data_IF_782154091575
#
_entry.id   IF_782154091575
#
_cell.length_a   1.000
_cell.length_b   1.000
_cell.length_c   1.000
_cell.angle_alpha   90.00
_cell.angle_beta   90.00
_cell.angle_gamma   90.00
#
_symmetry.space_group_name_H-M   'P 1'
#
loop_
_entity.id
_entity.type
_entity.pdbx_description
1 polymer ?
#
# COMPACT_ATOMS: atom_id res chain seq x y z
N UNK A 1 21.15 0.69 0.93
CA UNK A 1 21.41 -0.98 2.16
C UNK A 1 22.25 -1.58 2.02
N UNK A 2 23.02 -1.70 3.44
CA UNK A 2 24.21 -3.15 2.75
C UNK A 2 23.35 -3.94 3.15
N UNK A 3 23.46 -5.01 2.67
CA UNK A 3 22.61 -6.58 3.35
C UNK A 3 22.96 -6.47 4.51
N UNK A 4 24.75 -7.03 4.18
CA UNK A 4 25.21 -7.66 5.73
C UNK A 4 24.91 -6.74 6.90
N UNK A 5 24.77 -5.46 6.84
CA UNK A 5 24.20 -4.95 8.62
C UNK A 5 22.80 -4.47 8.22
N UNK A 6 21.72 -5.56 7.59
CA UNK A 6 20.59 -5.68 7.97
C UNK A 6 20.88 -6.68 9.28
N UNK A 7 19.32 -6.22 10.24
CA UNK A 7 18.92 -6.70 10.90
C UNK A 7 18.05 -7.91 10.62
N UNK A 8 17.48 -8.20 9.23
CA UNK A 8 16.50 -8.44 8.70
C UNK A 8 17.21 -9.36 7.51
N UNK A 9 17.74 -10.43 8.45
CA UNK A 9 18.19 -11.41 7.16
C UNK A 9 17.26 -12.49 6.46
N UNK A 10 17.21 -12.25 5.09
CA UNK A 10 16.38 -12.87 4.34
C UNK A 10 17.45 -13.72 3.79
N UNK A 11 17.00 -15.39 3.38
CA UNK A 11 17.44 -16.20 2.86
C UNK A 11 16.60 -16.79 1.96
N UNK A 12 16.30 -17.04 0.36
CA UNK A 12 15.14 -17.64 -0.59
C UNK A 12 15.14 -19.12 -0.08
N UNK A 13 13.78 -19.68 0.95
CA UNK A 13 13.32 -21.32 1.39
C UNK A 13 13.79 -21.94 0.05
N UNK A 14 14.23 -23.30 0.44
CA UNK A 14 14.55 -24.37 -0.61
C UNK A 14 12.92 -24.51 -1.33
N UNK A 15 11.98 -24.62 -0.50
CA UNK A 15 10.52 -24.97 -1.16
C UNK A 15 9.62 -23.91 -1.29
N UNK A 16 10.31 -22.68 -1.78
CA UNK A 16 9.52 -21.65 -1.97
C UNK A 16 8.23 -21.44 -2.35
N UNK A 17 7.89 -22.71 -3.71
CA UNK A 17 6.97 -22.40 -4.01
C UNK A 17 5.65 -23.05 -3.55
N UNK A 18 5.81 -24.25 -2.61
CA UNK A 18 5.03 -24.65 -1.61
C UNK A 18 4.83 -23.91 -0.52
N UNK A 19 5.57 -22.74 0.14
CA UNK A 19 5.20 -22.07 1.01
C UNK A 19 4.33 -20.47 1.30
N UNK A 20 3.66 -20.72 2.08
CA UNK A 20 1.98 -19.49 1.74
C UNK A 20 2.69 -17.84 1.56
N UNK A 21 2.21 -17.42 0.64
CA UNK A 21 2.84 -16.08 0.54
C UNK A 21 2.52 -14.82 1.90
N UNK A 22 1.52 -15.47 2.90
CA UNK A 22 2.22 -14.47 4.06
C UNK A 22 3.33 -14.88 4.58
N UNK A 23 3.54 -16.55 4.89
CA UNK A 23 4.85 -16.93 5.62
C UNK A 23 6.06 -16.12 4.69
N UNK A 24 6.20 -16.28 3.24
CA UNK A 24 7.27 -15.91 3.15
C UNK A 24 7.58 -14.11 3.13
N UNK A 25 6.54 -13.26 3.20
CA UNK A 25 6.23 -12.22 3.54
C UNK A 25 6.84 -11.69 5.22
N UNK A 26 6.58 -13.04 5.94
CA UNK A 26 6.98 -13.00 7.41
C UNK A 26 9.24 -12.94 7.26
N UNK A 27 9.57 -11.93 7.84
CA UNK A 27 11.34 -11.45 7.73
C UNK A 27 11.57 -10.85 6.29
N UNK A 28 10.71 -10.99 5.72
CA UNK A 28 11.46 -10.43 4.38
C UNK A 28 10.25 -8.71 4.62
N UNK A 29 9.20 -8.87 4.45
CA UNK A 29 8.42 -7.65 4.21
C UNK A 29 7.72 -7.08 5.96
N UNK A 30 7.93 -8.02 6.36
CA UNK A 30 7.80 -7.74 8.26
C UNK A 30 7.83 -8.68 9.05
N UNK A 31 8.10 -8.49 10.27
CA UNK A 31 8.03 -9.23 11.35
C UNK A 31 7.26 -8.93 12.23
N UNK A 32 6.68 -9.70 13.26
CA UNK A 32 6.23 -9.91 14.39
C UNK A 32 6.55 -9.63 16.16
N UNK A 33 7.04 -8.35 16.77
CA UNK A 33 7.76 -8.21 17.65
C UNK A 33 6.41 -8.71 19.35
N UNK A 34 5.43 -8.35 18.94
CA UNK A 34 3.76 -8.83 19.37
C UNK A 34 3.87 -9.44 18.32
N UNK A 35 2.34 -10.79 17.94
CA UNK A 35 2.12 -11.72 17.07
C UNK A 35 1.07 -10.81 16.35
N UNK A 36 0.62 -9.60 16.92
CA UNK A 36 -0.33 -8.78 16.47
C UNK A 36 -0.31 -7.33 15.75
N UNK A 37 0.63 -7.08 16.00
CA UNK A 37 1.41 -5.81 15.36
C UNK A 37 2.54 -5.84 14.70
N UNK A 38 2.45 -5.52 13.37
CA UNK A 38 3.47 -6.18 12.56
C UNK A 38 4.86 -4.93 12.37
N UNK A 39 6.01 -4.71 12.22
CA UNK A 39 6.99 -4.28 12.34
C UNK A 39 7.28 -4.35 10.75
N UNK A 40 7.36 -3.63 9.96
CA UNK A 40 7.92 -3.39 8.55
C UNK A 40 9.29 -3.31 8.55
N UNK A 41 10.08 -4.37 7.61
CA UNK A 41 11.19 -4.31 7.07
C UNK A 41 11.65 -3.51 6.54
N UNK A 42 12.84 -2.56 5.89
CA UNK A 42 13.10 -1.62 5.00
C UNK A 42 12.66 -1.86 3.91
N UNK A 43 12.66 -3.17 3.23
CA UNK A 43 12.06 -3.64 2.25
C UNK A 43 10.88 -3.44 1.76
N UNK A 44 9.73 -3.81 3.10
CA UNK A 44 8.31 -3.87 3.35
C UNK A 44 8.12 -2.54 3.16
N UNK A 45 8.55 -1.59 4.05
CA UNK A 45 8.66 0.15 3.70
C UNK A 45 8.41 0.39 2.43
N UNK A 46 9.43 0.04 1.72
CA UNK A 46 9.94 0.65 0.62
C UNK A 46 8.74 -0.02 -1.01
N UNK A 47 7.80 -0.90 -0.15
CA UNK A 47 6.94 -1.83 -1.43
C UNK A 47 5.50 -1.14 -0.66
N UNK A 48 5.23 -0.39 0.73
CA UNK A 48 4.69 0.14 0.82
C UNK A 48 4.29 1.91 0.48
N UNK A 49 6.10 2.38 -0.02
CA UNK A 49 5.40 3.65 -0.52
C UNK A 49 5.47 3.57 -2.09
N UNK A 50 5.94 2.19 -2.92
CA UNK A 50 5.76 2.54 -3.79
C UNK A 50 4.53 2.22 -3.91
N UNK A 51 3.37 1.53 -3.76
CA UNK A 51 1.96 1.38 -3.68
C UNK A 51 1.33 2.85 -3.64
N UNK A 52 1.85 3.41 -2.20
CA UNK A 52 1.29 4.85 -1.89
C UNK A 52 1.89 5.81 -2.82
N UNK A 53 2.71 5.67 -3.95
CA UNK A 53 3.20 6.88 -4.69
C UNK A 53 2.23 6.58 -5.88
N UNK A 54 1.70 4.86 -6.48
CA UNK A 54 0.93 4.81 -7.24
C UNK A 54 -0.43 5.48 -6.62
N UNK A 55 -1.20 5.59 -5.97
CA UNK A 55 -2.54 6.02 -5.65
C UNK A 55 -1.95 7.53 -5.73
N UNK A 56 -0.97 8.10 -5.24
CA UNK A 56 -0.92 9.66 -5.24
C UNK A 56 -0.82 10.27 -6.95
N UNK A 57 0.22 9.58 -7.71
CA UNK A 57 -0.23 9.44 -9.01
C UNK A 57 -1.32 9.86 -9.30
N UNK A 58 -2.24 8.78 -9.59
CA UNK A 58 -3.81 8.66 -10.09
C UNK A 58 -4.62 9.43 -9.14
N UNK A 59 -4.53 9.95 -8.01
CA UNK A 59 -5.02 10.87 -6.92
C UNK A 59 -4.96 12.38 -7.69
N UNK A 60 -3.54 12.56 -7.86
CA UNK A 60 -3.05 13.90 -8.34
C UNK A 60 -4.43 14.51 -9.57
N UNK A 61 -4.96 13.52 -10.29
CA UNK A 61 -5.88 14.16 -11.88
C UNK A 61 -7.10 14.37 -11.35
N UNK A 62 -7.02 14.59 -10.36
CA UNK A 62 -8.34 15.17 -9.69
C UNK A 62 -8.54 16.07 -8.73
N UNK A 63 -7.29 16.81 -8.65
CA UNK A 63 -7.24 17.68 -7.39
C UNK A 63 -7.78 17.31 -5.85
N UNK A 64 -7.34 16.06 -5.69
CA UNK A 64 -6.97 15.39 -4.71
C UNK A 64 -5.99 15.54 -3.65
N UNK A 65 -6.14 16.37 -2.36
CA UNK A 65 -4.61 16.26 -1.90
C UNK A 65 -4.93 15.63 -0.21
N UNK A 66 -3.40 15.69 -0.06
CA UNK A 66 -3.21 14.76 0.97
C UNK A 66 -3.38 15.62 2.05
N UNK A 67 -3.91 14.68 3.03
CA UNK A 67 -3.68 15.18 4.60
C UNK A 67 -3.32 14.59 5.91
N UNK A 68 -2.58 14.94 6.76
CA UNK A 68 -2.11 14.30 8.29
C UNK A 68 -3.50 14.10 8.59
N UNK A 69 -4.42 13.10 9.54
CA UNK A 69 -4.80 12.95 10.69
C UNK A 69 -4.53 12.64 11.49
N UNK A 70 -5.22 12.85 12.97
CA UNK A 70 -4.75 12.45 14.43
C UNK A 70 -5.09 10.91 14.20
N UNK A 71 -4.53 10.49 14.99
CA UNK A 71 -4.29 9.16 15.59
C UNK A 71 -4.91 8.83 16.75
N UNK A 72 -5.43 10.22 17.35
CA UNK A 72 -5.94 10.01 18.12
C UNK A 72 -7.51 10.48 18.31
N UNK A 73 -9.56 10.00 18.55
CA UNK A 73 -10.31 10.43 18.88
C UNK A 73 -10.91 10.56 20.36
N UNK A 74 -11.22 11.65 21.09
CA UNK A 74 -12.23 11.94 22.11
C UNK A 74 -13.26 11.16 22.19
N UNK A 75 -13.49 10.81 23.59
CA UNK A 75 -14.80 9.62 23.48
C UNK A 75 -15.81 10.48 23.36
N UNK A 76 -16.03 11.63 23.26
CA UNK A 76 -17.07 12.79 23.13
C UNK A 76 -17.32 12.35 21.77
N UNK A 77 -16.19 12.54 21.29
CA UNK A 77 -16.91 12.93 19.31
C UNK A 77 -17.46 11.14 19.22
N UNK A 78 -16.36 10.60 19.89
CA UNK A 78 -16.75 9.01 19.55
C UNK A 78 -18.22 8.85 19.78
N UNK A 79 -18.97 9.41 21.13
CA UNK A 79 -20.20 9.18 21.09
C UNK A 79 -21.31 9.90 20.71
N UNK A 80 -20.70 11.12 19.43
CA UNK A 80 -21.94 11.66 18.51
C UNK A 80 -21.70 10.50 17.38
N UNK A 81 -21.20 9.28 17.21
CA UNK A 81 -21.30 8.65 16.09
C UNK A 81 -21.89 6.95 16.51
N UNK A 82 -23.39 7.16 17.07
CA UNK A 82 -23.69 6.19 17.90
C UNK A 82 -23.51 4.53 16.95
N UNK A 83 -24.02 4.87 15.76
CA UNK A 83 -24.18 3.82 14.58
C UNK A 83 -22.20 3.23 14.89
N UNK A 84 -21.12 4.26 14.58
CA UNK A 84 -20.44 3.95 14.32
C UNK A 84 -19.37 2.93 15.78
N UNK A 85 -20.10 3.64 16.96
CA UNK A 85 -20.13 3.01 18.22
C UNK A 85 -20.25 1.42 18.36
N UNK A 86 -21.48 1.33 17.45
CA UNK A 86 -22.00 0.53 17.43
C UNK A 86 -21.03 -1.33 16.62
N UNK A 87 -20.64 -0.58 15.65
CA UNK A 87 -20.44 -1.17 14.40
C UNK A 87 -18.87 -1.72 14.83
N UNK A 88 -18.47 -0.52 15.60
CA UNK A 88 -16.78 -1.13 16.13
C UNK A 88 -16.93 -1.49 17.38
N UNK A 89 -17.90 -1.12 18.51
CA UNK A 89 -17.77 -1.84 19.82
C UNK A 89 -16.68 -1.87 20.13
N UNK A 90 -16.55 -3.36 20.82
CA UNK A 90 -15.32 -4.13 21.61
C UNK A 90 -14.33 -4.14 20.67
N UNK A 91 -13.94 -3.69 19.47
CA UNK A 91 -12.73 -3.37 18.45
C UNK A 91 -12.05 -2.00 18.83
N UNK A 92 -12.54 -1.33 19.38
CA UNK A 92 -11.82 0.11 20.13
C UNK A 92 -11.10 -0.18 21.06
N UNK A 93 -9.64 0.47 20.53
CA UNK A 93 -8.68 0.25 21.67
C UNK A 93 -8.34 1.71 22.74
N UNK A 94 -9.35 1.75 24.18
CA UNK A 94 -9.39 2.76 24.34
C UNK A 94 -7.95 2.92 25.44
N UNK A 95 -6.95 4.30 25.78
CA UNK A 95 -6.39 4.45 26.46
C UNK A 95 -6.37 4.35 27.95
N UNK A 96 -5.29 4.37 28.44
CA UNK A 96 -5.41 4.83 30.66
C UNK A 96 -4.37 5.37 30.80
N UNK A 97 -4.67 5.48 32.40
CA UNK A 97 -3.89 6.63 32.97
C UNK A 97 -4.74 7.99 32.98
N UNK A 98 -3.55 8.96 32.46
CA UNK A 98 -4.24 10.47 31.95
C UNK A 98 -5.03 10.54 30.76
N UNK A 99 -5.04 9.80 29.88
CA UNK A 99 -5.38 9.60 28.48
C UNK A 99 -6.83 9.28 28.43
N UNK A 100 -7.30 8.53 29.62
CA UNK A 100 -9.02 7.82 29.54
C UNK A 100 -10.01 8.32 28.57
N UNK A 101 -9.94 9.76 28.31
CA UNK A 101 -10.88 10.43 27.30
C UNK A 101 -10.20 10.54 26.09
N UNK A 102 -9.51 9.09 25.80
CA UNK A 102 -9.04 9.13 24.32
C UNK A 102 -8.69 7.82 23.92
N UNK A 103 -8.89 7.30 22.51
CA UNK A 103 -9.27 6.34 21.94
C UNK A 103 -8.14 6.24 20.33
N UNK A 104 -7.29 5.17 20.63
CA UNK A 104 -7.40 5.38 18.66
C UNK A 104 -8.04 5.41 17.83
N UNK A 105 -7.51 5.36 16.46
CA UNK A 105 -9.06 5.36 15.80
C UNK A 105 -9.10 4.49 15.29
N UNK A 106 -10.30 4.13 14.97
CA UNK A 106 -10.44 3.05 13.79
C UNK A 106 -10.77 3.16 13.04
N UNK A 107 -11.69 3.88 12.97
CA UNK A 107 -12.44 4.56 11.62
C UNK A 107 -12.20 6.07 11.96
N UNK A 108 -11.54 6.77 10.65
CA UNK A 108 -11.12 8.18 10.62
C UNK A 108 -12.47 8.97 10.29
N UNK A 109 -13.65 8.49 9.71
CA UNK A 109 -14.35 9.55 9.07
C UNK A 109 -15.41 10.71 9.83
N UNK A 110 -15.19 9.99 11.13
CA UNK A 110 -15.97 10.73 11.94
C UNK A 110 -14.75 12.45 12.34
N UNK A 111 -13.97 11.23 12.68
CA UNK A 111 -12.92 12.68 13.24
C UNK A 111 -12.42 14.11 11.80
N UNK A 112 -12.48 13.21 10.78
CA UNK A 112 -12.10 14.14 9.47
C UNK A 112 -13.74 14.92 9.17
N UNK A 113 -14.60 14.71 9.30
CA UNK A 113 -15.87 15.11 9.17
C UNK A 113 -16.03 16.30 9.90
N UNK A 114 -16.01 16.34 11.39
CA UNK A 114 -15.89 16.80 12.22
C UNK A 114 -14.68 18.11 12.72
N UNK A 115 -13.52 17.90 11.84
CA UNK A 115 -12.97 19.15 11.38
C UNK A 115 -13.46 19.66 10.22
N UNK A 116 -13.92 18.81 9.41
CA UNK A 116 -14.30 19.64 7.76
C UNK A 116 -15.50 20.71 8.51
N UNK A 117 -16.51 20.05 8.96
CA UNK A 117 -17.80 21.26 9.38
C UNK A 117 -17.62 22.22 10.28
N UNK A 118 -16.49 22.47 11.08
CA UNK A 118 -16.02 23.52 11.74
C UNK A 118 -15.66 24.71 10.90
N UNK A 119 -15.20 24.49 9.63
CA UNK A 119 -15.08 24.88 8.51
C UNK A 119 -16.14 25.98 7.80
N UNK A 120 -16.16 27.63 7.24
CA UNK A 120 -17.84 28.20 6.43
C UNK A 120 -17.15 27.27 5.09
N UNK A 121 -17.90 26.66 4.77
CA UNK A 121 -17.24 25.68 3.58
C UNK A 121 -18.32 26.80 2.32
N UNK A 122 -18.06 27.48 1.42
CA UNK A 122 -18.38 27.85 0.30
C UNK A 122 -18.63 26.97 -0.79
N UNK A 123 -19.85 26.97 -1.39
CA UNK A 123 -20.06 26.05 -2.52
C UNK A 123 -19.11 26.37 -3.66
N UNK A 124 -18.23 27.32 -3.93
CA UNK A 124 -17.63 27.62 -5.02
C UNK A 124 -16.52 26.63 -4.61
N UNK A 125 -16.06 26.19 -3.94
CA UNK A 125 -14.85 25.32 -2.94
C UNK A 125 -14.92 24.20 -3.04
N UNK A 126 -16.20 23.55 -3.76
CA UNK A 126 -16.75 22.02 -3.92
C UNK A 126 -16.74 22.00 -5.38
N UNK A 127 -16.08 20.44 -5.52
CA UNK A 127 -15.84 19.53 -4.56
C UNK A 127 -14.53 19.75 -3.68
N UNK A 128 -14.51 19.36 -2.38
CA UNK A 128 -13.59 19.10 -1.94
C UNK A 128 -13.16 17.72 -2.11
N UNK A 129 -12.06 17.16 -2.28
CA UNK A 129 -11.59 15.85 -2.12
C UNK A 129 -9.94 15.85 -1.08
N UNK A 130 -10.13 15.17 -0.19
CA UNK A 130 -9.03 14.85 0.50
C UNK A 130 -8.74 13.59 0.96
N UNK A 131 -7.55 13.24 0.89
CA UNK A 131 -7.19 11.65 1.08
C UNK A 131 -6.12 11.79 2.26
N UNK A 132 -5.94 10.92 2.83
CA UNK A 132 -5.10 9.95 4.70
C UNK A 132 -4.42 9.05 3.88
N UNK A 133 -3.09 8.85 4.49
CA UNK A 133 -2.38 7.38 4.61
C UNK A 133 -2.23 7.44 5.76
N UNK A 134 -2.40 6.70 6.54
CA UNK A 134 -2.36 6.46 8.13
C UNK A 134 -2.80 5.58 8.88
N UNK A 135 -2.28 4.50 10.08
CA UNK A 135 -2.28 3.45 10.59
C UNK A 135 -3.83 3.84 11.49
N UNK A 136 -4.53 2.34 11.38
CA UNK A 136 -6.09 2.33 11.77
C UNK A 136 -5.58 1.20 13.28
N UNK A 137 -6.44 1.35 14.26
CA UNK A 137 -6.35 0.38 14.92
C UNK A 137 -7.53 -0.85 15.46
N UNK A 138 -7.78 -1.62 15.75
CA UNK A 138 -8.84 -2.39 16.00
C UNK A 138 -8.24 -3.86 16.73
N UNK A 139 -9.04 -3.26 17.94
CA UNK A 139 -8.88 -4.54 19.08
C UNK A 139 -9.76 -6.21 18.44
N UNK A 140 -8.94 -6.88 17.53
CA UNK A 140 -9.54 -7.94 16.44
C UNK A 140 -9.68 -9.13 17.50
N UNK A 141 -10.55 -9.64 17.27
CA UNK A 141 -10.61 -11.08 18.52
C UNK A 141 -9.87 -11.90 17.97
N UNK A 142 -9.60 -12.22 16.74
CA UNK A 142 -8.72 -13.30 16.28
C UNK A 142 -7.82 -12.71 15.34
N UNK A 143 -6.58 -12.24 15.84
CA UNK A 143 -5.58 -11.42 14.76
C UNK A 143 -4.88 -12.69 14.23
N UNK A 144 -4.34 -12.22 12.96
CA UNK A 144 -3.63 -13.27 11.99
C UNK A 144 -2.72 -12.97 11.41
N UNK A 145 -1.72 -12.76 11.17
CA UNK A 145 -0.77 -12.34 10.29
C UNK A 145 -1.17 -10.84 9.61
N UNK A 146 -0.53 -10.77 8.52
CA UNK A 146 -0.56 -9.00 7.91
C UNK A 146 -1.78 -8.79 7.31
N UNK A 147 -3.07 -9.78 7.17
CA UNK A 147 -3.78 -9.88 6.78
C UNK A 147 -5.07 -9.36 7.25
N UNK A 148 -4.57 -9.30 8.92
CA UNK A 148 -5.83 -9.07 10.12
C UNK A 148 -4.97 -8.92 11.26
N UNK A 149 -4.13 -7.60 11.20
CA UNK A 149 -3.59 -7.53 12.38
C UNK A 149 -4.22 -6.30 13.51
N UNK A 150 -3.84 -5.80 14.20
CA UNK A 150 -4.60 -4.74 15.08
C UNK A 150 -4.33 -3.33 15.12
N UNK A 151 -2.95 -3.24 14.23
CA UNK A 151 -2.51 -2.08 14.01
C UNK A 151 -2.91 -2.43 12.12
N UNK A 152 -3.01 -1.39 11.16
CA UNK A 152 -2.85 -1.59 10.21
C UNK A 152 -3.02 -0.26 9.06
N UNK A 153 -2.10 -0.04 8.21
CA UNK A 153 -2.25 0.94 7.13
C UNK A 153 -3.25 1.15 6.05
N UNK A 154 -3.94 2.21 6.04
CA UNK A 154 -5.16 2.23 5.01
C UNK A 154 -4.81 3.52 4.56
N UNK A 155 -4.90 3.50 3.37
CA UNK A 155 -5.12 4.99 2.07
C UNK A 155 -6.85 4.82 2.44
N UNK A 156 -7.34 6.29 2.94
CA UNK A 156 -8.44 6.27 2.86
C UNK A 156 -8.85 7.88 2.42
N UNK A 157 -10.13 8.34 1.86
CA UNK A 157 -10.32 9.23 1.70
C UNK A 157 -11.80 10.03 2.40
N UNK A 158 -12.23 11.39 1.95
CA UNK A 158 -13.11 11.78 1.76
C UNK A 158 -13.93 12.94 0.79
N UNK A 159 -14.65 12.82 0.16
CA UNK A 159 -14.57 13.79 -0.80
C UNK A 159 -16.16 14.88 -0.02
N UNK A 160 -16.60 15.88 -0.69
CA UNK A 160 -17.50 16.85 -0.17
C UNK A 160 -17.78 17.59 -1.69
N UNK A 161 -19.16 17.29 -1.69
CA UNK A 161 -19.91 17.58 -3.25
C UNK A 161 -21.16 18.58 -2.43
N UNK A 162 -21.48 19.52 -3.67
CA UNK A 162 -23.05 20.58 -3.32
C UNK A 162 -23.87 20.04 -3.73
N UNK A 163 -23.72 18.89 -4.06
CA UNK A 163 -25.25 18.19 -4.91
C UNK A 163 -25.54 16.82 -5.03
N UNK A 164 -26.29 16.02 -4.80
CA UNK A 164 -25.67 14.37 -4.92
C UNK A 164 -25.96 14.25 -6.09
N UNK A 165 -26.38 15.05 -7.07
CA UNK A 165 -25.65 14.57 -8.46
C UNK A 165 -23.94 15.14 -8.71
N UNK A 166 -24.11 15.97 -8.36
CA UNK A 166 -22.55 16.42 -8.25
C UNK A 166 -21.45 15.17 -7.71
N UNK A 167 -21.56 14.70 -6.45
CA UNK A 167 -21.48 13.62 -5.50
C UNK A 167 -21.43 12.41 -6.30
N UNK A 168 -22.12 11.73 -7.46
CA UNK A 168 -22.13 10.67 -8.31
C UNK A 168 -21.24 10.86 -9.29
N UNK A 169 -20.76 12.40 -10.16
CA UNK A 169 -19.83 12.45 -10.93
C UNK A 169 -18.48 12.32 -10.27
N UNK A 170 -18.29 12.98 -8.87
CA UNK A 170 -17.45 12.94 -8.03
C UNK A 170 -16.59 11.26 -7.78
N UNK A 171 -17.77 10.54 -7.33
CA UNK A 171 -17.51 8.99 -6.61
C UNK A 171 -17.35 8.21 -7.98
N UNK A 172 -17.69 8.64 -9.19
CA UNK A 172 -17.03 7.96 -10.26
C UNK A 172 -15.63 8.00 -10.57
N UNK A 173 -15.48 9.25 -10.60
CA UNK A 173 -13.79 9.87 -10.87
C UNK A 173 -13.29 9.24 -9.77
N UNK A 174 -13.65 9.02 -8.46
CA UNK A 174 -12.96 8.07 -7.40
C UNK A 174 -12.54 6.44 -7.44
N UNK A 175 -13.81 5.92 -8.17
CA UNK A 175 -14.06 4.37 -8.55
C UNK A 175 -13.04 4.28 -9.98
N UNK A 176 -12.55 5.46 -10.82
CA UNK A 176 -12.23 5.32 -12.10
C UNK A 176 -10.31 5.45 -11.64
N UNK A 177 -10.20 6.17 -10.47
CA UNK A 177 -8.47 5.95 -9.70
C UNK A 177 -8.27 5.14 -8.91
N UNK A 178 -9.42 4.47 -8.37
CA UNK A 178 -9.07 2.88 -7.78
C UNK A 178 -8.83 2.30 -8.72
N UNK A 179 -9.50 1.75 -9.38
CA UNK A 179 -9.59 1.00 -10.38
C UNK A 179 -8.10 1.29 -11.07
N UNK A 180 -7.84 1.87 -11.83
CA UNK A 180 -6.56 2.79 -12.45
C UNK A 180 -5.14 2.34 -10.71
N UNK A 181 -5.22 2.50 -10.11
CA UNK A 181 -4.31 2.33 -9.02
C UNK A 181 -4.12 0.42 -9.32
N UNK A 182 -5.09 0.51 -8.88
CA UNK A 182 -5.23 -1.50 -9.14
C UNK A 182 -4.66 -2.41 -10.38
N UNK A 183 -5.28 -1.23 -11.60
CA UNK A 183 -4.92 -1.77 -12.60
C UNK A 183 -3.13 -1.35 -12.76
N UNK A 184 -2.67 -0.25 -12.50
CA UNK A 184 -1.12 0.36 -12.23
C UNK A 184 -0.37 -0.98 -11.27
N UNK A 185 -0.83 -1.38 -10.25
CA UNK A 185 -0.52 -2.80 -9.64
C UNK A 185 -0.15 -3.74 -10.26
N UNK A 186 -1.11 -3.98 -11.48
CA UNK A 186 -1.39 -4.86 -11.89
C UNK A 186 -1.74 -6.39 -11.45
N UNK A 187 -2.64 -5.99 -10.27
CA UNK A 187 -3.62 -7.13 -10.10
C UNK A 187 -4.55 -7.53 -10.34
N UNK A 188 -5.21 -8.84 -9.94
CA UNK A 188 -6.23 -9.37 -10.34
C UNK A 188 -7.51 -9.00 -9.42
N UNK A 189 -8.70 -8.29 -9.46
CA UNK A 189 -9.46 -7.82 -8.84
C UNK A 189 -10.97 -8.36 -9.57
N UNK A 190 -12.01 -8.68 -8.11
CA UNK A 190 -13.44 -8.30 -8.36
C UNK A 190 -14.16 -7.10 -7.82
N UNK A 191 -14.32 -6.22 -9.19
CA UNK A 191 -15.51 -5.45 -8.45
C UNK A 191 -16.88 -5.11 -7.93
N UNK A 192 -17.93 -5.27 -6.40
CA UNK A 192 -19.00 -5.71 -6.65
C UNK A 192 -19.54 -4.09 -5.89
N UNK A 193 -20.72 -3.83 -7.45
CA UNK A 193 -21.32 -2.67 -6.68
C UNK A 193 -22.79 -3.17 -6.31
N UNK A 194 -23.35 -1.96 -5.05
CA UNK A 194 -24.46 -1.26 -4.73
C UNK A 194 -24.36 -2.81 -3.50
N UNK A 195 -24.01 -3.65 -3.18
CA UNK A 195 -23.75 -4.81 -2.08
C UNK A 195 -23.49 -4.10 -0.55
N UNK A 196 -24.40 -4.79 0.31
CA UNK A 196 -24.09 -4.34 1.54
C UNK A 196 -24.13 -3.06 1.92
N UNK A 197 -24.17 -1.58 1.44
CA UNK A 197 -24.78 -0.62 2.02
C UNK A 197 -22.99 0.24 1.13
N UNK A 198 -22.29 -0.60 0.65
CA UNK A 198 -21.08 -0.27 -0.23
C UNK A 198 -21.75 0.62 -2.21
N UNK A 199 -20.88 1.58 -2.62
CA UNK A 199 -21.09 1.94 -3.76
C UNK A 199 -20.56 0.74 -4.42
N UNK A 200 -19.26 0.58 -4.36
CA UNK A 200 -18.57 -0.40 -4.30
C UNK A 200 -17.14 -0.87 -3.53
N UNK A 201 -17.43 -2.63 -3.88
CA UNK A 201 -16.67 -3.33 -2.29
C UNK A 201 -15.45 -3.86 -3.71
N UNK A 202 -14.44 -3.96 -3.21
CA UNK A 202 -13.23 -5.01 -4.52
C UNK A 202 -12.49 -6.18 -3.45
N UNK A 203 -12.42 -7.00 -4.40
CA UNK A 203 -12.19 -8.34 -3.63
C UNK A 203 -11.43 -9.12 -4.18
N UNK A 204 -10.20 -10.33 -3.73
CA UNK A 204 -9.32 -10.72 -4.35
C UNK A 204 -9.49 -12.08 -3.95
N UNK A 205 -9.58 -12.87 -5.08
CA UNK A 205 -10.15 -14.65 -5.01
C UNK A 205 -9.19 -16.05 -5.06
N UNK A 206 -8.33 -15.32 -5.87
CA UNK A 206 -7.21 -16.34 -6.14
C UNK A 206 -6.40 -17.11 -4.90
N UNK A 207 -6.24 -16.76 -3.96
CA UNK A 207 -5.43 -17.22 -3.12
C UNK A 207 -6.14 -18.43 -2.18
N UNK A 208 -5.50 -19.71 -2.04
CA UNK A 208 -5.84 -20.72 -1.21
C UNK A 208 -5.96 -20.32 0.42
N UNK A 209 -4.86 -19.38 0.66
CA UNK A 209 -4.72 -18.61 2.08
C UNK A 209 -5.88 -17.68 2.19
N UNK A 210 -6.71 -17.06 1.28
CA UNK A 210 -7.46 -16.14 1.41
C UNK A 210 -8.74 -17.17 1.83
N UNK A 211 -9.21 -17.68 1.81
CA UNK A 211 -10.17 -18.82 1.84
C UNK A 211 -10.78 -18.88 3.24
N UNK A 212 -9.39 -18.80 4.10
CA UNK A 212 -9.34 -18.65 5.92
C UNK A 212 -9.64 -17.55 6.67
N UNK A 213 -9.48 -16.05 5.68
CA UNK A 213 -9.51 -14.91 6.22
C UNK A 213 -10.86 -14.23 5.63
N UNK A 214 -11.87 -15.29 4.81
CA UNK A 214 -13.46 -14.15 4.28
C UNK A 214 -13.42 -13.29 5.31
N UNK A 215 -13.66 -12.15 4.58
CA UNK A 215 -14.65 -10.99 5.54
C UNK A 215 -16.52 -11.23 4.87
N UNK A 216 -16.54 -11.63 3.49
CA UNK A 216 -17.50 -11.35 3.31
C UNK A 216 -17.78 -13.28 1.94
N UNK A 217 -18.93 -13.27 2.47
CA UNK A 217 -19.32 -14.44 1.13
C UNK A 217 -19.95 -13.35 -0.04
N UNK A 218 -19.26 -13.36 -1.25
CA UNK A 218 -19.77 -12.49 -2.69
C UNK A 218 -21.13 -13.29 -3.03
N UNK A 219 -21.55 -14.35 -2.91
CA UNK A 219 -22.47 -15.50 -2.68
C UNK A 219 -23.08 -16.31 -2.33
N UNK A 220 -23.95 -16.27 -1.06
CA UNK A 220 -24.51 -16.49 -0.20
C UNK A 220 -24.74 -18.32 -0.30
N UNK A 221 -25.18 -18.41 -1.54
CA UNK A 221 -25.49 -19.82 -2.00
C UNK A 221 -24.52 -20.58 -2.55
N UNK A 222 -23.16 -20.25 -3.50
CA UNK A 222 -21.93 -20.87 -3.24
C UNK A 222 -20.97 -20.76 -2.36
N UNK A 223 -21.13 -19.78 -0.87
CA UNK A 223 -19.67 -19.72 0.08
C UNK A 223 -18.67 -19.13 -0.42
N UNK A 224 -18.87 -18.60 -1.74
CA UNK A 224 -17.23 -18.17 -2.82
C UNK A 224 -16.74 -17.59 -1.52
N UNK A 225 -15.53 -17.43 -1.06
CA UNK A 225 -14.51 -16.49 -0.02
C UNK A 225 -13.96 -15.58 -0.77
N UNK A 226 -13.46 -14.29 -0.71
CA UNK A 226 -13.13 -13.60 -0.66
C UNK A 226 -12.45 -12.42 0.40
N UNK A 227 -11.22 -11.64 0.02
CA UNK A 227 -10.62 -10.89 0.81
C UNK A 227 -10.74 -9.69 0.19
N UNK A 228 -11.56 -8.97 0.96
CA UNK A 228 -12.30 -8.11 0.63
C UNK A 228 -10.83 -6.35 0.96
N UNK A 229 -10.43 -5.63 0.11
CA UNK A 229 -9.31 -5.06 0.52
C UNK A 229 -9.59 -3.41 0.24
N UNK A 230 -10.83 -2.98 -0.54
CA UNK A 230 -10.91 -1.77 -0.77
C UNK A 230 -12.35 -1.28 -0.72
N UNK A 231 -13.10 0.06 -0.60
CA UNK A 231 -14.33 -0.09 -0.74
C UNK A 231 -14.33 1.84 -1.01
N UNK A 232 -15.67 1.83 -1.42
CA UNK A 232 -16.36 3.37 -1.27
C UNK A 232 -17.72 3.50 -1.64
N UNK A 233 -18.37 4.42 -0.92
CA UNK A 233 -19.83 4.44 -0.41
C UNK A 233 -20.25 6.08 0.35
N UNK A 234 -21.28 5.72 -0.47
CA UNK A 234 -22.27 7.45 0.04
C UNK A 234 -22.12 7.12 2.25
N UNK A 235 -21.33 8.17 2.17
CA UNK A 235 -21.43 8.53 3.40
C UNK A 235 -22.46 9.74 4.00
N UNK A 236 -22.91 10.01 2.94
CA UNK A 236 -24.31 11.68 4.11
C UNK A 236 -25.04 10.64 4.64
N UNK A 237 -25.82 9.40 4.38
CA UNK A 237 -26.73 9.25 4.91
C UNK A 237 -26.33 8.80 6.44
N UNK A 238 -24.62 8.08 6.71
CA UNK A 238 -24.41 7.40 7.87
C UNK A 238 -23.51 8.53 8.84
N UNK A 239 -23.60 9.92 8.23
CA UNK A 239 -22.92 11.10 8.62
C UNK A 239 -23.27 11.28 10.17
N UNK A 240 -22.77 11.17 11.00
CA UNK A 240 -23.96 11.70 12.34
C UNK A 240 -23.52 13.31 12.25
N UNK A 241 -22.81 13.92 11.45
CA UNK A 241 -22.78 15.37 11.67
C UNK A 241 -23.71 16.35 9.83
N UNK A 242 -24.35 17.15 10.39
CA UNK A 242 -24.49 18.02 9.25
C UNK A 242 -23.22 18.71 8.87
N UNK A 243 -22.64 18.70 7.81
CA UNK A 243 -21.40 19.21 7.16
C UNK A 243 -22.35 20.24 5.89
N UNK A 244 -21.99 21.63 6.24
CA UNK A 244 -23.17 22.58 5.20
C UNK A 244 -22.31 23.54 4.64
N UNK A 245 -22.95 23.78 3.27
CA UNK A 245 -21.83 24.82 2.62
C UNK A 245 -23.11 26.05 2.49
N UNK A 246 -22.18 27.33 2.20
CA UNK A 246 -23.37 28.09 2.16
C UNK A 246 -22.85 28.76 0.58
N UNK A 247 -24.65 28.53 0.15
CA UNK A 247 -25.19 28.84 -1.17
C UNK A 247 -24.70 30.23 -2.22
N UNK A 248 -23.98 30.54 -2.89
CA UNK A 248 -23.59 31.70 -3.15
C UNK A 248 -24.58 32.78 -3.78
N UNK A 249 -26.24 32.28 -4.23
CA UNK A 249 -27.13 32.78 -4.67
C UNK A 249 -28.10 33.16 -3.15
N UNK A 250 -28.36 32.48 -2.69
CA UNK A 250 -29.44 32.94 -1.73
C UNK A 250 -28.68 33.07 -0.05
N UNK A 251 -27.65 32.83 -0.17
CA UNK A 251 -26.94 32.94 1.26
C UNK A 251 -26.95 32.21 2.22
N UNK A 252 -28.09 31.00 1.65
CA UNK A 252 -28.67 30.38 2.77
C UNK A 252 -27.43 29.07 3.16
N UNK A 253 -27.67 28.25 3.66
CA UNK A 253 -26.85 26.89 4.32
C UNK A 253 -27.43 25.74 3.57
N UNK A 254 -26.96 24.91 2.79
CA UNK A 254 -27.59 23.84 2.35
C UNK A 254 -26.47 22.66 2.61
N UNK A 255 -27.21 21.42 2.60
CA UNK A 255 -26.72 20.41 3.20
C UNK A 255 -25.39 19.45 2.30
N UNK A 256 -24.32 19.48 2.20
CA UNK A 256 -23.11 19.04 1.65
C UNK A 256 -23.75 17.24 1.59
N UNK A 257 -23.19 16.81 -0.04
CA UNK A 257 -22.82 15.28 0.07
C UNK A 257 -21.51 14.89 0.26
N UNK A 258 -21.56 13.65 0.89
CA UNK A 258 -20.06 13.31 1.55
C UNK A 258 -19.86 11.76 0.50
N UNK A 259 -18.71 11.51 0.10
CA UNK A 259 -18.21 10.22 -0.38
C UNK A 259 -16.80 9.76 0.40
N UNK A 260 -16.91 8.43 0.61
CA UNK A 260 -15.93 7.66 1.86
C UNK A 260 -15.72 6.54 1.39
N UNK A 261 -14.13 6.61 1.13
CA UNK A 261 -13.05 5.31 0.26
C UNK A 261 -12.60 4.79 0.58
N UNK A 262 -11.75 3.91 1.32
CA UNK A 262 -10.57 2.92 1.41
C UNK A 262 -10.52 1.97 0.91
N UNK A 263 -8.76 2.02 1.07
CA UNK A 263 -7.78 1.08 0.63
C UNK A 263 -6.89 0.61 1.85
N UNK A 264 -6.95 -0.64 2.19
CA UNK A 264 -6.22 -1.56 3.15
C UNK A 264 -4.81 -2.24 2.32
N UNK A 265 -3.91 -1.00 2.69
CA UNK A 265 -3.04 -0.92 1.93
C UNK A 265 -2.09 -2.13 2.48
N UNK A 266 -2.16 -2.61 3.57
CA UNK A 266 -1.27 -4.14 4.44
C UNK A 266 -2.68 -5.20 3.43
N UNK A 267 -2.90 -5.77 2.99
CA UNK A 267 -4.24 -6.07 1.68
C UNK A 267 -3.59 -5.92 0.64
N UNK A 268 -3.24 -4.69 0.13
CA UNK A 268 -2.82 -5.00 -1.32
C UNK A 268 -1.71 -5.09 -1.52
N UNK A 269 -0.73 -4.98 -0.62
CA UNK A 269 0.56 -5.39 -0.35
C UNK A 269 0.40 -6.97 -0.56
N UNK A 270 -0.19 -7.73 0.12
CA UNK A 270 -0.34 -9.24 0.39
C UNK A 270 -0.79 -9.53 -1.15
N UNK A 271 -1.43 -8.98 -1.36
CA UNK A 271 -2.41 -9.80 -2.90
C UNK A 271 -1.08 -9.36 -3.90
N UNK A 272 -0.40 -8.33 -3.88
CA UNK A 272 0.82 -7.92 -5.04
C UNK A 272 2.05 -8.60 -5.03
N UNK A 273 1.88 -9.54 -3.62
CA UNK A 273 2.93 -10.40 -3.36
C UNK A 273 2.89 -11.81 -3.63
N UNK A 274 1.33 -11.66 -3.36
CA UNK A 274 0.70 -13.40 -3.62
C UNK A 274 0.55 -13.68 -5.78
N UNK A 275 0.10 -12.46 -6.36
CA UNK A 275 0.16 -12.68 -7.42
C UNK A 275 1.59 -12.45 -8.61
N UNK A 276 2.42 -12.08 -7.90
CA UNK A 276 3.90 -12.12 -8.47
C UNK A 276 4.49 -13.14 -7.87
N UNK A 277 4.11 -14.32 -7.06
CA UNK A 277 5.24 -15.33 -6.50
C UNK A 277 4.93 -16.15 -7.94
N UNK A 278 6.65 -16.43 -8.15
CA UNK A 278 7.17 -17.13 -8.90
C UNK A 278 8.20 -18.57 -8.54
N UNK A 279 8.64 -19.04 -9.31
CA UNK A 279 9.41 -20.47 -8.58
C UNK A 279 11.01 -19.88 -8.26
N UNK A 280 11.13 -18.50 -8.65
CA UNK A 280 12.29 -17.49 -7.81
C UNK A 280 12.21 -16.83 -7.36
N UNK A 281 11.19 -16.29 -7.12
CA UNK A 281 11.06 -15.19 -5.97
C UNK A 281 9.99 -14.41 -6.15
N UNK A 282 9.48 -13.28 -6.03
CA UNK A 282 8.63 -12.35 -6.46
C UNK A 282 8.97 -11.62 -7.61
N UNK A 283 8.40 -11.49 -8.45
CA UNK A 283 8.07 -10.97 -10.08
C UNK A 283 8.16 -9.54 -9.94
N UNK A 284 8.25 -9.27 -9.15
CA UNK A 284 7.35 -7.49 -8.51
C UNK A 284 7.03 -6.62 -9.74
N UNK A 285 5.87 -6.10 -10.50
CA UNK A 285 6.20 -4.79 -11.66
C UNK A 285 7.18 -3.81 -11.29
N UNK A 286 7.17 -3.03 -11.93
CA UNK A 286 8.28 -1.59 -11.78
C UNK A 286 8.55 -0.64 -11.03
N UNK A 287 7.15 -0.58 -11.30
CA UNK A 287 6.56 0.69 -9.89
C UNK A 287 6.37 0.12 -8.73
N UNK A 288 6.48 -1.12 -8.21
CA UNK A 288 6.20 -1.81 -7.27
C UNK A 288 7.10 -2.48 -6.41
N UNK A 289 8.62 -2.77 -7.10
CA UNK A 289 9.58 -3.39 -6.52
C UNK A 289 10.50 -2.95 -6.02
N UNK A 290 10.95 -3.20 -4.81
CA UNK A 290 11.83 -2.20 -3.75
C UNK A 290 12.59 -2.04 -4.08
N UNK A 291 13.81 -2.75 -5.03
CA UNK A 291 14.67 -2.21 -6.09
C UNK A 291 14.64 -2.54 -6.93
N UNK A 292 15.27 -1.84 -8.02
CA UNK A 292 15.68 -1.67 -9.81
C UNK A 292 16.71 -2.75 -9.95
N UNK A 293 17.71 -2.80 -8.90
CA UNK A 293 19.16 -2.81 -9.72
C UNK A 293 20.21 -3.83 -7.96
N UNK A 294 20.46 -4.79 -8.00
CA UNK A 294 21.22 -5.47 -7.34
C UNK A 294 22.47 -5.56 -7.63
N UNK A 295 23.47 -4.81 -7.26
CA UNK A 295 24.93 -5.23 -7.54
C UNK A 295 25.36 -5.95 -6.43
N UNK A 296 25.94 -6.93 -7.58
CA UNK A 296 26.97 -7.90 -5.98
C UNK A 296 28.25 -8.09 -6.74
N UNK A 297 29.04 -7.47 -6.14
CA UNK A 297 30.25 -7.39 -6.11
C UNK A 297 31.45 -8.36 -5.08
N UNK A 298 32.67 -8.21 -5.31
CA UNK A 298 33.55 -8.59 -4.56
C UNK A 298 33.78 -7.49 -3.08
N UNK A 299 34.69 -7.88 -1.99
CA UNK A 299 34.94 -6.82 -0.93
C UNK A 299 35.25 -6.26 -1.63
N UNK A 300 37.04 -6.28 -2.78
CA UNK A 300 37.66 -5.27 -3.23
C UNK A 300 36.56 -4.10 -4.43
N UNK A 301 35.32 -4.79 -4.58
CA UNK A 301 34.64 -3.81 -5.59
C UNK A 301 33.24 -3.25 -5.07
N UNK A 302 33.72 -3.39 -3.51
CA UNK A 302 32.77 -2.66 -2.65
C UNK A 302 32.51 -0.80 -2.70
N UNK A 303 33.62 -0.45 -2.89
CA UNK A 303 33.88 1.25 -3.42
C UNK A 303 32.96 1.68 -4.22
N UNK A 304 33.30 0.96 -5.70
CA UNK A 304 32.89 0.97 -6.97
C UNK A 304 31.17 1.21 -6.85
N UNK A 305 30.91 0.00 -6.67
CA UNK A 305 29.61 -0.45 -6.18
C UNK A 305 28.71 0.63 -5.60
N UNK A 306 29.33 0.77 -4.73
CA UNK A 306 28.39 1.68 -3.53
C UNK A 306 28.72 3.34 -4.36
N UNK A 307 29.57 3.56 -4.67
CA UNK A 307 29.39 4.74 -6.07
C UNK A 307 28.42 4.53 -6.99
N UNK A 308 28.34 3.88 -7.60
CA UNK A 308 27.54 3.23 -8.73
C UNK A 308 26.15 3.63 -8.60
N UNK A 309 25.51 3.25 -6.84
CA UNK A 309 24.43 3.08 -6.12
C UNK A 309 23.67 4.41 -6.17
N UNK A 310 25.28 4.98 -5.32
CA UNK A 310 24.52 6.80 -5.34
C UNK A 310 24.26 7.37 -6.64
N UNK A 311 25.56 7.39 -7.62
CA UNK A 311 25.26 7.65 -9.23
C UNK A 311 23.71 7.12 -9.25
N UNK A 312 23.29 5.82 -9.66
CA UNK A 312 22.05 5.46 -9.81
C UNK A 312 20.82 6.29 -9.29
N UNK A 313 20.89 6.48 -7.90
CA UNK A 313 19.85 7.24 -7.15
C UNK A 313 19.83 8.58 -7.52
N UNK A 314 20.47 9.46 -8.36
CA UNK A 314 20.64 10.74 -8.78
C UNK A 314 19.23 10.53 -10.07
N UNK A 315 19.55 9.41 -10.68
CA UNK A 315 18.55 9.43 -11.71
C UNK A 315 17.30 8.05 -11.06
N UNK A 316 16.94 8.16 -10.14
CA UNK A 316 15.93 7.93 -9.71
C UNK A 316 15.59 6.17 -9.57
N UNK A 317 16.81 5.64 -9.83
CA UNK A 317 16.98 4.17 -10.23
C UNK A 317 17.12 4.03 -8.66
N UNK A 318 16.41 2.83 -8.05
CA UNK A 318 16.55 2.22 -6.71
C UNK A 318 17.72 0.76 -6.36
N UNK A 319 18.66 1.10 -6.08
CA UNK A 319 19.71 -0.06 -5.85
C UNK A 319 20.25 -0.35 -4.66
N UNK A 320 20.71 -1.32 -4.69
CA UNK A 320 21.34 -1.91 -3.16
C UNK A 320 22.33 -2.72 -3.73
N UNK A 321 23.41 -2.45 -2.68
CA UNK A 321 24.95 -3.44 -2.95
C UNK A 321 24.52 -4.71 -2.64
N UNK A 322 24.38 -5.81 -2.30
CA UNK A 322 25.16 -7.45 -1.88
C UNK A 322 26.63 -7.47 -1.56
N UNK A 323 26.78 -7.06 -0.25
CA UNK A 323 27.92 -7.53 0.26
C UNK A 323 27.77 -8.49 1.66
N UNK A 324 27.12 -9.67 1.14
CA UNK A 324 27.09 -11.28 1.51
C UNK A 324 28.67 -11.76 1.01
N UNK A 325 29.85 -11.49 0.95
CA UNK A 325 30.77 -12.39 0.33
C UNK A 325 30.83 -13.46 1.38
N UNK A 326 30.69 -14.03 1.98
CA UNK A 326 30.71 -15.40 3.02
C UNK A 326 29.71 -16.03 2.04
N UNK A 327 28.71 -16.08 0.83
CA UNK A 327 28.07 -16.67 -0.01
C UNK A 327 28.28 -16.63 -1.34
N UNK A 328 27.98 -17.85 -2.10
CA UNK A 328 28.03 -18.21 -3.14
C UNK A 328 27.42 -16.88 -4.37
N UNK A 329 27.81 -16.96 -5.52
CA UNK A 329 27.17 -16.01 -6.26
C UNK A 329 25.86 -16.68 -6.91
N UNK A 330 26.06 -17.68 -6.70
CA UNK A 330 24.62 -18.02 -7.37
C UNK A 330 23.64 -18.50 -5.97
N UNK A 331 23.78 -18.26 -4.61
CA UNK A 331 23.22 -17.44 -3.73
C UNK A 331 22.60 -16.32 -3.40
N UNK A 332 23.28 -15.67 -3.90
CA UNK A 332 23.40 -14.21 -4.23
C UNK A 332 22.19 -13.63 -5.15
N UNK A 333 22.63 -14.42 -5.96
CA UNK A 333 21.38 -13.79 -7.68
C UNK A 333 20.36 -14.50 -7.38
N UNK A 334 19.93 -15.75 -6.31
CA UNK A 334 18.60 -16.37 -5.89
C UNK A 334 17.97 -15.37 -5.17
N UNK A 335 18.86 -15.05 -4.05
CA UNK A 335 18.10 -13.94 -3.15
C UNK A 335 17.89 -12.36 -3.45
N UNK A 336 18.23 -12.08 -4.50
CA UNK A 336 17.89 -11.21 -5.57
C UNK A 336 17.07 -11.08 -5.99
N UNK A 337 16.67 -12.24 -7.01
CA UNK A 337 15.01 -13.02 -7.62
C UNK A 337 14.03 -12.74 -6.13
N UNK A 338 14.89 -13.24 -5.32
CA UNK A 338 13.54 -13.45 -4.07
C UNK A 338 13.18 -11.85 -3.63
N UNK A 339 13.65 -11.18 -3.31
CA UNK A 339 13.61 -9.82 -3.26
C UNK A 339 12.77 -9.58 -4.40
N UNK A 340 12.44 -9.77 -5.19
CA UNK A 340 11.65 -9.15 -6.71
C UNK A 340 12.89 -7.79 -7.56
N UNK A 341 14.16 -8.09 -7.10
CA UNK A 341 14.69 -7.39 -8.00
C UNK A 341 14.76 -6.97 -9.54
N UNK A 342 14.70 -6.33 -10.32
CA UNK A 342 14.71 -5.62 -12.11
C UNK A 342 15.36 -6.45 -12.76
N UNK A 343 17.03 -6.00 -12.02
CA UNK A 343 18.52 -6.61 -12.59
C UNK A 343 19.24 -6.87 -11.77
N UNK A 344 20.29 -7.50 -12.06
CA UNK A 344 21.30 -7.76 -11.41
C UNK A 344 22.34 -7.54 -12.13
N UNK A 345 23.37 -6.83 -11.67
CA UNK A 345 24.76 -6.15 -11.75
C UNK A 345 25.69 -7.36 -11.46
N UNK A 346 26.21 -7.84 -11.80
CA UNK A 346 27.83 -8.92 -11.00
C UNK A 346 28.74 -8.38 -11.33
N UNK A 347 29.85 -7.73 -10.83
CA UNK A 347 31.08 -7.19 -10.78
C UNK A 347 32.05 -8.29 -10.99
N UNK A 348 32.73 -8.49 -11.60
CA UNK A 348 34.20 -9.39 -11.83
C UNK A 348 35.30 -8.65 -11.96
N UNK A 349 36.21 -7.78 -11.47
CA UNK A 349 37.66 -7.07 -11.28
C UNK A 349 36.93 -5.99 -12.44
N UNK A 350 36.03 -5.05 -12.48
CA UNK A 350 35.68 -4.29 -13.22
C UNK A 350 35.09 -4.78 -14.53
N UNK A 351 35.07 -5.68 -14.76
CA UNK A 351 34.32 -6.01 -15.98
C UNK A 351 32.42 -6.36 -15.06
N UNK A 352 31.69 -5.53 -15.49
CA UNK A 352 30.42 -5.64 -15.26
C UNK A 352 29.41 -6.81 -16.13
N UNK A 353 28.59 -7.74 -15.69
CA UNK A 353 27.46 -8.52 -16.72
C UNK A 353 26.21 -8.07 -15.73
N UNK A 354 25.21 -7.34 -16.58
CA UNK A 354 24.05 -7.24 -16.29
C UNK A 354 22.93 -7.74 -16.88
N UNK A 355 22.21 -8.75 -15.79
CA UNK A 355 21.33 -9.93 -16.15
C UNK A 355 19.77 -9.05 -15.97
N UNK A 356 18.51 -9.74 -16.58
CA UNK A 356 17.40 -9.54 -15.80
C UNK A 356 17.36 -10.62 -15.21
N UNK A 357 15.61 -10.42 -14.87
CA UNK A 357 15.42 -11.18 -14.01
C UNK A 357 15.29 -12.79 -14.31
N UNK A 358 14.91 -13.05 -15.84
CA UNK A 358 15.28 -14.42 -16.16
C UNK A 358 16.52 -14.91 -16.14
N UNK A 359 17.73 -14.22 -16.00
CA UNK A 359 18.69 -14.59 -16.17
C UNK A 359 19.53 -14.20 -17.49
N UNK A 360 18.99 -13.37 -18.41
CA UNK A 360 19.42 -13.43 -19.80
C UNK A 360 20.39 -12.34 -19.79
N UNK A 361 21.49 -12.28 -20.28
CA UNK A 361 22.51 -11.20 -20.27
C UNK A 361 21.98 -9.79 -20.90
N UNK A 362 22.22 -8.73 -20.78
CA UNK A 362 21.39 -7.74 -20.80
C UNK A 362 22.23 -7.01 -21.73
N UNK A 363 23.37 -6.94 -20.84
CA UNK A 363 24.67 -6.36 -21.29
C UNK A 363 26.19 -6.38 -20.48
N UNK A 364 27.40 -6.85 -21.51
CA UNK A 364 28.74 -6.31 -20.31
C UNK A 364 29.09 -5.49 -20.77
N UNK A 365 29.78 -4.48 -19.58
CA UNK A 365 30.21 -3.05 -19.20
C UNK A 365 31.58 -3.10 -19.00
N UNK A 366 32.44 -2.32 -19.20
CA UNK A 366 33.78 -1.88 -18.60
C UNK A 366 34.15 -0.93 -18.01
N UNK A 367 32.93 -0.50 -18.00
CA UNK A 367 32.64 0.96 -17.13
C UNK A 367 31.64 1.10 -16.10
N UNK A 368 31.64 1.72 -14.66
CA UNK A 368 30.18 2.16 -13.99
C UNK A 368 29.34 2.72 -14.68
N UNK A 369 29.90 3.74 -16.07
CA UNK A 369 29.05 4.63 -16.51
C UNK A 369 27.91 3.59 -17.56
N UNK A 370 28.29 2.87 -18.26
CA UNK A 370 28.42 1.96 -19.08
C UNK A 370 26.86 1.36 -18.41
N UNK A 371 27.46 0.93 -17.54
CA UNK A 371 26.36 0.13 -16.72
C UNK A 371 24.93 1.12 -16.32
N UNK A 372 25.16 2.34 -15.71
CA UNK A 372 24.35 3.25 -15.03
C UNK A 372 23.52 3.20 -16.87
N UNK A 373 23.98 3.90 -17.67
CA UNK A 373 23.24 3.68 -18.89
C UNK A 373 22.45 2.80 -19.49
N UNK A 374 23.15 1.71 -19.35
CA UNK A 374 22.08 0.21 -19.60
C UNK A 374 20.95 0.30 -18.79
N UNK A 375 21.42 0.36 -17.52
CA UNK A 375 20.25 0.46 -16.33
C UNK A 375 18.93 1.17 -16.74
N UNK A 376 19.11 2.29 -16.90
CA UNK A 376 18.41 3.55 -17.70
C UNK A 376 17.78 3.25 -18.36
N UNK A 377 17.89 3.12 -19.33
CA UNK A 377 17.60 2.53 -21.18
C UNK A 377 16.63 1.14 -20.62
N UNK A 378 17.24 0.09 -19.98
CA UNK A 378 16.31 -0.86 -19.52
C UNK A 378 14.68 -0.47 -18.67
N UNK A 379 15.24 0.46 -17.63
CA UNK A 379 14.01 0.25 -16.82
C UNK A 379 13.48 1.19 -17.71
N UNK A 380 13.48 1.98 -18.68
CA UNK A 380 12.50 3.16 -19.63
C UNK A 380 11.69 2.51 -20.17
N UNK A 381 12.73 1.19 -20.98
CA UNK A 381 11.49 0.17 -21.88
C UNK A 381 10.39 -0.70 -20.67
N UNK A 382 10.92 -1.14 -19.30
CA UNK A 382 10.10 -1.30 -18.58
C UNK A 382 8.50 -1.11 -18.13
N UNK A 383 9.15 0.46 -17.85
CA UNK A 383 7.90 1.39 -17.49
C UNK A 383 7.00 1.44 -18.59
N UNK A 384 7.18 1.46 -19.88
CA UNK A 384 6.46 2.14 -20.91
C UNK A 384 5.17 0.18 -21.17
N UNK A 385 5.82 -0.48 -20.54
CA UNK A 385 4.88 -2.01 -20.57
C UNK A 385 3.92 -1.72 -19.90
#
# INVERSE_FOLDING_TARGET
>A
MQLRNNLFRFNKPDNFQDIPTSKLMKDLVYDFNDPYIPFFTPIGTKLFNNIENVFKQNASTIDCDEVIIPQLMTTELLAQGQEIGELFGRKIMHLSGKMTDYHLITSPEMLFINTLRRNNIDANSLPINYYYISNLFRDMPDPKNILRSKQFRVIGGVSLDRSHQDRLKTENKLLEILHKTFNDCKIPFLAEYGSSGFTCEYFYMNSKETENYVIRSIDPHKKTKALSFAMIYDYTKECPFDVMHINPLTHTKDKTFITSYAISTQRLLYIIMDTFKDHKGFALPANIRPYDVAIITSEHGLETAQKMKTDMSAFGISAYTDNMFGKTHTKRLDNADYIGTGLKVVDRNNIFSTFDRSGTLVAKCSSPDDVINTVRQFIATEKQK
#
